data_IF_856158544237
#
_entry.id   IF_856158544237
#
_cell.length_a   1.000
_cell.length_b   1.000
_cell.length_c   1.000
_cell.angle_alpha   90.00
_cell.angle_beta   90.00
_cell.angle_gamma   90.00
#
_symmetry.space_group_name_H-M   'P 1'
#
loop_
_entity.id
_entity.type
_entity.pdbx_description
1 polymer ?
#
# COMPACT_ATOMS: atom_id res chain seq x y z
N UNK A 1 -30.41 7.91 -29.97
CA UNK A 1 -30.69 7.02 -28.74
C UNK A 1 -30.12 7.27 -27.86
N UNK A 2 -30.40 7.41 -26.74
CA UNK A 2 -29.54 7.95 -25.15
C UNK A 2 -29.56 6.25 -24.73
N UNK A 3 -28.85 5.78 -24.69
CA UNK A 3 -28.49 4.51 -24.27
C UNK A 3 -28.58 4.63 -22.48
N UNK A 4 -29.14 4.32 -22.03
CA UNK A 4 -29.31 4.66 -20.68
C UNK A 4 -28.23 4.07 -20.18
N UNK A 5 -27.55 5.27 -19.14
CA UNK A 5 -26.14 4.52 -19.38
C UNK A 5 -26.16 3.07 -17.93
N UNK A 6 -26.17 2.47 -18.06
CA UNK A 6 -26.06 0.77 -17.07
C UNK A 6 -25.54 1.36 -15.61
N UNK A 7 -26.72 1.17 -14.28
CA UNK A 7 -26.21 1.70 -12.90
C UNK A 7 -26.09 0.49 -12.54
N UNK A 8 -25.66 0.44 -11.87
CA UNK A 8 -25.18 -0.80 -10.60
C UNK A 8 -26.27 -0.81 -9.58
N UNK A 9 -27.05 -2.10 -9.36
CA UNK A 9 -28.03 -2.32 -8.21
C UNK A 9 -27.38 -2.17 -7.31
N UNK A 10 -28.19 -1.71 -6.09
CA UNK A 10 -28.00 -1.87 -4.56
C UNK A 10 -27.61 -2.65 -4.34
N UNK A 11 -27.33 -3.97 -4.66
CA UNK A 11 -26.14 -5.25 -4.28
C UNK A 11 -25.02 -4.95 -4.85
N UNK A 12 -24.93 -4.53 -5.89
CA UNK A 12 -23.42 -4.14 -6.22
C UNK A 12 -22.91 -3.07 -6.10
N UNK A 13 -23.64 -2.01 -5.44
CA UNK A 13 -23.06 -0.98 -4.89
C UNK A 13 -22.91 -1.53 -3.32
N UNK A 14 -23.14 -2.30 -2.77
CA UNK A 14 -22.90 -2.37 -1.69
C UNK A 14 -21.79 -3.37 -1.72
N UNK A 15 -21.66 -3.92 -2.73
CA UNK A 15 -20.49 -4.77 -2.66
C UNK A 15 -18.78 -4.03 -2.97
N UNK A 16 -19.30 -3.20 -4.36
CA UNK A 16 -17.92 -2.62 -4.37
C UNK A 16 -17.38 -1.19 -2.99
N UNK A 17 -18.88 -1.21 -2.52
CA UNK A 17 -18.46 -0.27 -1.14
C UNK A 17 -18.12 -0.72 -0.28
N UNK A 18 -18.08 -1.88 0.32
CA UNK A 18 -17.78 -2.96 1.09
C UNK A 18 -15.81 -3.17 0.65
N UNK A 19 -15.79 -3.29 -0.44
CA UNK A 19 -14.28 -3.62 -1.12
C UNK A 19 -13.49 -2.42 -1.10
N UNK A 20 -14.30 -0.81 -1.00
CA UNK A 20 -13.59 0.64 -0.95
C UNK A 20 -13.28 0.79 0.70
N UNK A 21 -14.18 0.31 1.79
CA UNK A 21 -13.98 0.42 2.92
C UNK A 21 -12.89 -0.58 3.68
N UNK A 22 -12.71 -2.10 3.59
CA UNK A 22 -11.70 -2.16 3.82
C UNK A 22 -10.37 -2.45 3.03
N UNK A 23 -10.38 -1.33 1.54
CA UNK A 23 -9.03 -0.94 0.92
C UNK A 23 -8.98 0.47 1.73
N UNK A 24 -9.73 0.99 2.66
CA UNK A 24 -9.21 2.58 3.42
C UNK A 24 -8.93 1.89 4.35
N UNK A 25 -9.40 0.43 4.94
CA UNK A 25 -9.21 0.72 6.20
C UNK A 25 -7.90 0.02 6.77
N UNK A 26 -7.31 -1.07 5.39
CA UNK A 26 -6.26 -1.14 5.29
C UNK A 26 -5.10 -0.27 4.84
N UNK A 27 -5.65 0.44 4.16
CA UNK A 27 -4.70 2.00 4.36
C UNK A 27 -4.12 2.31 5.53
N UNK A 28 -5.29 2.62 6.16
CA UNK A 28 -5.02 3.06 7.63
C UNK A 28 -4.30 2.12 8.37
N UNK A 29 -4.71 0.87 8.76
CA UNK A 29 -3.53 -0.43 9.49
C UNK A 29 -1.92 0.19 8.36
N UNK A 30 -1.79 0.00 7.20
CA UNK A 30 -0.59 0.25 6.86
C UNK A 30 0.19 1.45 7.28
N UNK A 31 -0.65 2.65 7.73
CA UNK A 31 0.01 3.80 8.59
C UNK A 31 0.47 3.92 9.37
N UNK A 32 -0.44 2.61 10.31
CA UNK A 32 0.16 2.52 11.50
C UNK A 32 1.02 1.74 11.80
N UNK A 33 1.21 0.69 10.89
CA UNK A 33 2.58 -0.14 10.98
C UNK A 33 3.62 0.66 10.51
N UNK A 34 3.84 1.51 9.46
CA UNK A 34 4.85 2.65 9.34
C UNK A 34 5.23 2.88 10.90
N UNK A 35 4.55 3.85 11.57
CA UNK A 35 4.91 3.99 13.08
C UNK A 35 5.37 3.01 13.92
N UNK A 36 4.67 1.97 13.80
CA UNK A 36 5.54 0.77 14.40
C UNK A 36 6.83 0.50 14.35
N UNK A 37 7.03 0.20 12.96
CA UNK A 37 8.82 -0.19 11.82
C UNK A 37 9.42 0.94 12.50
N UNK A 38 9.22 2.09 12.54
CA UNK A 38 10.13 3.75 12.74
C UNK A 38 10.11 3.96 14.22
N UNK A 39 9.35 3.28 14.83
CA UNK A 39 9.34 3.15 16.49
C UNK A 39 10.74 2.15 16.73
N UNK A 40 10.47 1.26 16.21
CA UNK A 40 10.98 -0.18 16.42
C UNK A 40 12.71 0.02 15.62
N UNK A 41 12.53 0.87 14.57
CA UNK A 41 14.11 0.82 13.91
C UNK A 41 15.04 1.96 15.01
N UNK A 42 14.04 2.60 15.62
CA UNK A 42 14.79 4.24 16.82
C UNK A 42 15.21 3.30 17.99
N UNK A 43 14.28 3.11 18.80
CA UNK A 43 14.00 2.71 19.81
C UNK A 43 14.57 1.33 20.02
N UNK A 44 14.71 0.37 18.90
CA UNK A 44 15.09 -1.28 19.38
C UNK A 44 16.41 -0.48 18.72
N UNK A 45 17.22 -0.04 18.14
CA UNK A 45 18.45 -0.25 18.33
C UNK A 45 19.47 0.61 19.65
N UNK A 46 20.22 -0.37 19.62
CA UNK A 46 21.14 0.32 20.65
C UNK A 46 22.28 1.30 20.05
N UNK A 47 22.46 2.40 20.39
CA UNK A 47 23.43 3.80 19.60
C UNK A 47 24.72 3.37 20.63
N UNK A 48 24.75 3.04 21.95
CA UNK A 48 26.15 2.86 22.35
C UNK A 48 26.48 1.53 22.30
N UNK A 49 27.82 1.75 21.65
CA UNK A 49 28.72 1.11 21.27
C UNK A 49 28.39 -0.02 20.49
N UNK A 50 27.84 0.10 19.42
CA UNK A 50 27.17 -1.22 18.54
C UNK A 50 28.27 -0.77 17.15
N UNK A 51 28.48 -1.83 17.20
CA UNK A 51 28.81 -1.24 15.54
C UNK A 51 28.38 -0.89 14.44
N UNK A 52 29.05 -0.11 13.84
CA UNK A 52 28.32 0.75 12.72
C UNK A 52 27.29 -0.30 11.49
N UNK A 53 27.83 -1.69 11.56
CA UNK A 53 27.34 -2.94 10.86
C UNK A 53 25.87 -3.28 11.52
N UNK A 54 26.24 -3.47 12.61
CA UNK A 54 24.52 -3.93 13.45
C UNK A 54 23.41 -2.94 13.86
N UNK A 55 24.23 -1.58 13.20
CA UNK A 55 23.36 -0.27 13.37
C UNK A 55 22.51 -0.16 12.17
N UNK A 56 23.47 -0.26 10.55
CA UNK A 56 22.85 -0.41 9.40
C UNK A 56 21.84 -1.15 9.24
N UNK A 57 22.33 -2.51 9.66
CA UNK A 57 21.02 -3.73 9.58
C UNK A 57 19.94 -3.66 10.69
N UNK A 58 20.16 -3.03 11.85
CA UNK A 58 18.52 -2.68 12.47
C UNK A 58 17.78 -1.49 12.26
N UNK A 59 18.03 -0.23 11.62
CA UNK A 59 17.67 0.70 11.45
C UNK A 59 17.33 0.33 9.96
N UNK A 60 18.41 -0.10 8.88
CA UNK A 60 17.60 -0.39 7.54
C UNK A 60 16.71 -1.43 7.26
N UNK A 61 17.01 -2.37 8.61
CA UNK A 61 15.44 -3.18 8.09
C UNK A 61 13.86 -2.57 8.36
N UNK A 62 14.01 -1.94 9.76
CA UNK A 62 13.03 -1.02 10.15
C UNK A 62 12.72 0.12 8.88
N UNK A 63 13.74 0.77 8.53
CA UNK A 63 13.57 1.62 7.47
C UNK A 63 12.88 1.05 5.94
N UNK A 64 13.43 -0.03 5.85
CA UNK A 64 12.74 -0.57 4.48
C UNK A 64 11.28 -1.26 5.02
N UNK A 65 11.27 -1.83 6.12
CA UNK A 65 9.57 -2.16 6.34
C UNK A 65 8.70 -1.56 6.11
N UNK A 66 9.08 0.33 6.78
CA UNK A 66 7.77 1.38 7.00
C UNK A 66 8.19 1.82 5.41
N UNK A 67 8.80 2.06 4.44
CA UNK A 67 8.78 2.23 3.38
C UNK A 67 7.68 1.16 2.76
N UNK A 68 7.97 0.01 2.79
CA UNK A 68 6.84 -0.58 1.96
C UNK A 68 5.88 -0.61 2.49
N UNK A 69 5.61 -0.46 3.71
CA UNK A 69 3.97 -0.23 4.41
C UNK A 69 3.44 1.44 4.16
N UNK A 70 4.17 1.95 4.06
CA UNK A 70 3.87 3.47 3.42
C UNK A 70 3.14 3.21 1.83
N UNK A 71 4.37 2.62 1.26
CA UNK A 71 4.02 2.53 -0.15
C UNK A 71 2.09 1.49 -0.47
N UNK A 72 2.61 0.28 0.33
CA UNK A 72 1.12 -0.37 0.61
C UNK A 72 -0.14 0.64 0.97
N UNK A 73 0.34 1.82 2.13
CA UNK A 73 -0.75 2.46 2.09
C UNK A 73 -0.93 3.19 1.96
N UNK A 74 -0.63 4.14 0.52
CA UNK A 74 -0.94 4.89 -0.53
C UNK A 74 -1.86 4.50 -1.44
N UNK A 75 -1.02 2.90 -1.85
CA UNK A 75 -1.78 2.45 -3.06
C UNK A 75 -3.20 1.88 -2.83
N UNK A 76 -3.35 1.55 -1.38
CA UNK A 76 -4.97 0.67 -0.55
C UNK A 76 -5.44 2.10 -0.82
N UNK A 77 -4.83 3.46 -0.52
CA UNK A 77 -5.67 4.73 -0.11
C UNK A 77 -6.49 4.90 -1.29
N UNK A 78 -5.39 4.73 -3.16
CA UNK A 78 -6.28 5.69 -3.95
C UNK A 78 -7.02 4.32 -4.50
N UNK A 79 -6.96 2.98 -4.26
CA UNK A 79 -7.61 1.75 -4.69
C UNK A 79 -9.38 2.29 -3.89
N UNK A 80 -9.41 2.61 -2.57
CA UNK A 80 -10.32 2.71 -1.96
C UNK A 80 -10.99 3.88 -2.07
N UNK A 81 -10.39 4.86 -2.65
CA UNK A 81 -11.11 6.23 -3.41
C UNK A 81 -11.44 5.85 -4.64
N UNK A 82 -10.68 5.29 -5.14
CA UNK A 82 -11.02 5.36 -7.31
C UNK A 82 -12.90 3.78 -6.47
N UNK A 83 -12.93 3.01 -6.16
CA UNK A 83 -13.98 2.10 -5.65
C UNK A 83 -14.98 2.81 -4.89
N UNK A 84 -14.76 3.80 -4.10
CA UNK A 84 -15.81 4.81 -3.58
C UNK A 84 -16.50 5.81 -4.47
N UNK A 85 -15.02 6.43 -5.68
CA UNK A 85 -16.02 7.48 -6.82
C UNK A 85 -16.83 6.68 -7.36
N UNK A 86 -16.92 5.16 -7.68
CA UNK A 86 -17.84 4.12 -8.39
C UNK A 86 -19.12 4.18 -7.72
N UNK A 87 -19.48 4.19 -6.48
CA UNK A 87 -20.40 3.87 -5.94
C UNK A 87 -21.19 5.44 -5.29
N UNK A 88 -20.65 6.28 -5.38
CA UNK A 88 -21.10 7.94 -5.16
C UNK A 88 -21.37 8.63 -5.88
N UNK A 89 -21.29 8.22 -7.54
CA UNK A 89 -21.28 8.47 -8.73
C UNK A 89 -22.24 8.51 -9.39
N UNK A 90 -23.75 9.10 -9.43
CA UNK A 90 -24.91 8.42 -10.56
C UNK A 90 -24.53 8.74 -11.90
N UNK A 91 -24.67 7.98 -12.41
CA UNK A 91 -24.30 8.41 -14.10
C UNK A 91 -23.21 7.14 -14.77
N UNK A 92 -23.93 5.97 -15.32
CA UNK A 92 -22.56 5.50 -16.21
C UNK A 92 -21.89 4.63 -15.21
N UNK A 93 -21.93 3.84 -13.95
CA UNK A 93 -21.21 3.43 -13.63
C UNK A 93 -20.13 2.22 -13.93
N UNK A 94 -20.89 1.92 -14.94
CA UNK A 94 -19.68 0.79 -16.13
C UNK A 94 -18.51 1.74 -16.95
N UNK A 95 -18.46 2.82 -16.87
CA UNK A 95 -17.34 3.83 -17.17
C UNK A 95 -16.93 4.13 -16.06
N UNK A 96 -17.40 4.79 -15.17
CA UNK A 96 -16.45 4.98 -13.49
C UNK A 96 -16.03 3.26 -13.28
N UNK A 97 -16.30 2.33 -13.03
CA UNK A 97 -15.91 0.62 -12.59
C UNK A 97 -14.41 0.62 -13.87
N UNK A 98 -14.65 1.12 -15.06
CA UNK A 98 -13.54 0.85 -15.80
C UNK A 98 -12.09 1.66 -15.34
N UNK A 99 -12.82 2.83 -15.26
CA UNK A 99 -11.75 3.84 -14.24
C UNK A 99 -11.30 3.00 -13.67
N UNK A 100 -12.06 2.63 -12.19
CA UNK A 100 -11.58 2.11 -11.33
C UNK A 100 -10.20 0.63 -11.20
N UNK A 101 -10.84 -0.04 -12.28
CA UNK A 101 -10.35 -1.60 -12.70
C UNK A 101 -8.70 -0.87 -13.52
N UNK A 102 -8.86 0.18 -14.01
CA UNK A 102 -7.64 1.04 -14.69
C UNK A 102 -6.67 1.52 -13.92
N UNK A 103 -6.87 1.70 -12.60
CA UNK A 103 -6.36 2.29 -11.42
C UNK A 103 -5.85 0.96 -10.82
N UNK A 104 -6.74 0.00 -10.59
CA UNK A 104 -6.43 -1.23 -10.06
C UNK A 104 -4.90 -1.90 -10.60
N UNK A 105 -4.90 -1.91 -12.29
CA UNK A 105 -4.39 -2.32 -12.90
C UNK A 105 -2.57 -1.79 -12.85
N UNK A 106 -2.78 -0.54 -12.49
CA UNK A 106 -1.92 0.42 -12.24
C UNK A 106 -0.82 -0.32 -11.33
N UNK A 107 -1.53 -0.03 -10.13
CA UNK A 107 -1.78 -0.25 -8.86
C UNK A 107 -0.91 -1.81 -8.75
N UNK A 108 -1.55 -2.49 -9.49
CA UNK A 108 -0.76 -4.43 -9.28
C UNK A 108 0.45 -4.04 -9.96
N UNK A 109 0.84 -3.52 -11.04
CA UNK A 109 2.10 -3.01 -11.53
C UNK A 109 2.94 -2.42 -10.79
N UNK A 110 2.34 -1.50 -9.87
CA UNK A 110 3.56 -0.71 -8.87
C UNK A 110 3.49 -1.62 -7.99
N UNK A 111 2.96 -2.28 -7.56
CA UNK A 111 3.30 -3.30 -6.39
C UNK A 111 4.19 -4.42 -6.53
N UNK A 112 3.75 -4.89 -7.97
CA UNK A 112 5.11 -5.91 -8.08
C UNK A 112 6.13 -5.39 -8.42
N UNK A 113 6.71 -4.16 -8.70
CA UNK A 113 7.39 -3.48 -8.48
C UNK A 113 8.05 -3.23 -7.69
N UNK A 114 7.37 -2.86 -6.58
CA UNK A 114 7.78 -2.36 -5.16
C UNK A 114 8.01 -3.61 -4.53
N UNK A 115 7.91 -4.84 -4.56
CA UNK A 115 7.66 -6.24 -4.17
C UNK A 115 9.33 -6.67 -4.88
N UNK A 116 9.71 -6.31 -5.68
CA UNK A 116 11.48 -6.73 -6.03
C UNK A 116 12.26 -5.45 -5.51
N UNK A 117 11.71 -4.43 -5.31
CA UNK A 117 12.75 -3.11 -4.63
C UNK A 117 12.72 -3.78 -3.22
N UNK A 118 11.60 -4.33 -2.48
CA UNK A 118 11.85 -4.61 -1.23
C UNK A 118 12.83 -5.66 -0.91
N UNK A 119 12.22 -6.67 -1.89
CA UNK A 119 13.59 -7.84 -1.56
C UNK A 119 15.09 -7.50 -1.90
N UNK A 120 15.29 -6.82 -3.35
CA UNK A 120 16.61 -6.13 -3.11
C UNK A 120 17.05 -5.37 -2.07
N UNK A 121 16.26 -4.61 -1.51
CA UNK A 121 16.66 -3.84 -0.70
C UNK A 121 17.13 -4.61 1.02
N UNK A 122 15.78 -5.62 1.45
CA UNK A 122 16.42 -6.10 2.22
C UNK A 122 18.30 -6.85 2.20
N UNK A 123 17.88 -7.69 1.00
CA UNK A 123 18.91 -8.10 0.30
C UNK A 123 20.70 -7.59 0.62
N UNK A 124 20.21 -6.10 0.04
CA UNK A 124 20.98 -4.81 0.53
C UNK A 124 21.40 -4.98 1.93
N UNK A 125 20.98 -4.44 2.80
CA UNK A 125 20.72 -4.71 4.17
C UNK A 125 21.55 -5.86 5.18
N UNK A 126 20.76 -7.08 4.54
CA UNK A 126 21.61 -8.44 5.35
C UNK A 126 23.41 -8.47 4.83
N UNK A 127 23.33 -8.11 3.14
CA UNK A 127 24.60 -8.05 2.69
C UNK A 127 25.56 -7.20 3.54
N UNK A 128 25.50 -5.41 3.85
CA UNK A 128 25.92 -4.86 4.18
C UNK A 128 26.03 -4.97 6.22
N UNK A 129 25.05 -5.84 6.36
CA UNK A 129 25.08 -5.99 7.78
C UNK A 129 26.10 -7.39 7.98
N UNK A 130 25.69 -8.42 7.38
CA UNK A 130 26.77 -9.48 7.73
C UNK A 130 28.53 -8.91 7.03
N UNK A 131 28.55 -8.15 6.86
CA UNK A 131 30.03 -8.00 5.88
C UNK A 131 30.49 -7.88 5.03
N UNK A 132 29.62 -8.16 3.92
CA UNK A 132 29.88 -8.91 2.77
C UNK A 132 29.62 -8.07 1.52
#
# INVERSE_FOLDING_TARGET
>A
MQRDAYEFSDRENATIGKAATWSMALAGVSFVMVLVHLIFAIVGTDFDGTSATLLIFDMGAGLVAASCYLAAGVLFAVVGGALRRVVTTEGSDLQNMLKALDTLHWIFVVRIALVFVTVLAVVAVIAVGEGL
#
